data_IF_924895181657
#
_entry.id   IF_924895181657
#
_cell.length_a   1.000
_cell.length_b   1.000
_cell.length_c   1.000
_cell.angle_alpha   90.00
_cell.angle_beta   90.00
_cell.angle_gamma   90.00
#
_symmetry.space_group_name_H-M   'P 1'
#
loop_
_entity.id
_entity.type
_entity.pdbx_description
1 polymer ?
#
# COMPACT_ATOMS: atom_id res chain seq x y z
N UNK A 1 59.61 -33.76 45.86
CA UNK A 1 58.70 -33.00 45.47
C UNK A 1 59.34 -32.38 43.70
N UNK A 2 58.48 -32.68 43.28
CA UNK A 2 57.71 -31.65 41.79
C UNK A 2 56.67 -32.89 40.86
N UNK A 3 55.33 -32.30 41.06
CA UNK A 3 54.58 -32.81 40.88
C UNK A 3 54.12 -32.16 39.37
N UNK A 4 54.38 -32.68 38.27
CA UNK A 4 54.01 -31.85 37.00
C UNK A 4 52.48 -32.06 36.09
N UNK A 5 51.89 -30.64 36.56
CA UNK A 5 50.52 -30.52 36.24
C UNK A 5 50.03 -30.78 34.44
N UNK A 6 49.67 -31.37 34.12
CA UNK A 6 49.19 -31.64 32.93
C UNK A 6 48.07 -30.92 32.53
N UNK A 7 48.13 -29.88 31.67
CA UNK A 7 47.04 -28.53 31.32
C UNK A 7 45.81 -29.20 30.19
N UNK A 8 44.73 -29.72 30.37
CA UNK A 8 43.53 -30.14 29.40
C UNK A 8 43.54 -28.72 28.90
N UNK A 9 43.76 -28.72 27.49
CA UNK A 9 43.07 -27.69 26.39
C UNK A 9 41.41 -27.95 26.39
N UNK A 10 40.47 -27.46 26.83
CA UNK A 10 39.07 -27.56 26.27
C UNK A 10 39.01 -26.80 25.27
N UNK A 11 38.39 -27.20 24.11
CA UNK A 11 38.22 -26.64 23.12
C UNK A 11 36.30 -26.39 23.03
N UNK A 12 36.59 -24.91 22.91
CA UNK A 12 35.08 -24.65 22.95
C UNK A 12 34.49 -24.52 21.74
N UNK A 13 33.72 -25.64 20.99
CA UNK A 13 33.28 -25.47 20.36
C UNK A 13 31.90 -24.42 20.04
N UNK A 14 32.19 -22.74 19.65
CA UNK A 14 31.37 -22.00 19.61
C UNK A 14 30.22 -22.67 18.10
N UNK A 15 28.92 -23.35 18.39
CA UNK A 15 27.86 -22.99 17.42
C UNK A 15 27.46 -22.11 16.93
N UNK A 16 27.61 -20.70 15.76
CA UNK A 16 27.08 -20.13 15.42
C UNK A 16 25.92 -20.49 15.05
N UNK A 17 24.59 -19.97 15.95
CA UNK A 17 23.13 -20.54 15.56
C UNK A 17 22.85 -18.68 14.47
N UNK A 18 23.25 -18.87 13.15
CA UNK A 18 23.15 -17.68 12.41
C UNK A 18 21.13 -18.49 12.02
N UNK A 19 20.74 -17.40 12.97
CA UNK A 19 19.26 -17.15 13.15
C UNK A 19 18.54 -16.39 11.77
N UNK A 20 18.22 -17.02 10.52
CA UNK A 20 17.79 -15.98 9.50
C UNK A 20 16.99 -16.02 9.50
N UNK A 21 16.74 -14.91 9.71
CA UNK A 21 15.33 -14.40 10.53
C UNK A 21 14.71 -13.39 8.92
N UNK A 22 14.12 -14.53 8.29
CA UNK A 22 13.45 -13.81 6.58
C UNK A 22 12.62 -12.48 6.82
N UNK A 23 12.84 -11.24 7.27
CA UNK A 23 12.38 -10.31 7.19
C UNK A 23 11.53 -10.21 6.12
N UNK A 24 10.07 -10.05 5.92
CA UNK A 24 9.53 -10.10 5.09
C UNK A 24 9.45 -8.40 4.76
N UNK A 25 9.30 -8.40 3.70
CA UNK A 25 9.69 -6.69 3.15
C UNK A 25 9.22 -6.23 1.81
N UNK A 26 8.74 -5.12 1.53
CA UNK A 26 7.97 -4.66 0.55
C UNK A 26 9.26 -4.88 -0.48
N UNK A 27 8.86 -5.61 -1.49
CA UNK A 27 10.07 -5.47 -2.73
C UNK A 27 9.41 -4.41 -3.40
N UNK A 28 11.00 -4.24 -4.53
CA UNK A 28 10.93 -3.38 -5.08
C UNK A 28 9.87 -3.10 -6.27
N UNK A 29 9.32 -4.39 -6.71
CA UNK A 29 8.16 -4.60 -7.73
C UNK A 29 7.20 -3.54 -7.44
N UNK A 30 7.01 -3.32 -6.17
CA UNK A 30 5.93 -2.49 -5.40
C UNK A 30 5.86 -0.95 -5.48
N UNK A 31 7.44 -0.67 -5.34
CA UNK A 31 7.88 1.00 -5.24
C UNK A 31 8.23 1.46 -6.69
N UNK A 32 8.74 0.25 -7.97
CA UNK A 32 9.50 1.08 -8.82
C UNK A 32 8.84 1.65 -10.14
N UNK A 33 7.63 1.55 -9.72
CA UNK A 33 6.34 1.47 -11.13
C UNK A 33 7.10 3.47 -11.50
N UNK A 34 7.70 3.10 -12.67
CA UNK A 34 7.72 4.99 -13.21
C UNK A 34 7.04 5.62 -13.75
N UNK A 35 5.81 4.66 -14.17
CA UNK A 35 5.45 5.67 -15.22
C UNK A 35 3.50 5.09 -15.73
N UNK A 36 2.77 5.81 -15.63
CA UNK A 36 1.80 5.28 -16.48
C UNK A 36 1.50 6.71 -17.32
N UNK A 37 1.77 5.92 -18.34
CA UNK A 37 1.51 7.40 -19.76
C UNK A 37 2.15 8.82 -19.69
N UNK A 38 0.95 9.68 -18.94
CA UNK A 38 1.23 10.71 -18.75
C UNK A 38 1.61 11.16 -17.32
N UNK A 39 1.40 10.15 -16.35
CA UNK A 39 2.12 10.55 -14.93
C UNK A 39 3.74 10.82 -14.56
N UNK A 40 4.38 11.48 -14.10
CA UNK A 40 5.84 11.35 -13.59
C UNK A 40 5.61 11.12 -12.22
N UNK A 41 6.88 9.86 -12.20
CA UNK A 41 6.98 9.00 -10.26
C UNK A 41 7.71 10.07 -10.04
N UNK A 42 7.22 10.11 -8.58
CA UNK A 42 8.37 10.76 -7.56
C UNK A 42 8.74 9.49 -6.83
N UNK A 43 10.20 10.13 -6.11
CA UNK A 43 10.81 9.07 -5.44
C UNK A 43 10.16 8.33 -4.20
N UNK A 44 9.95 7.12 -4.39
CA UNK A 44 9.54 6.21 -2.86
C UNK A 44 9.77 6.66 -1.50
N UNK A 45 9.12 7.34 -0.51
CA UNK A 45 9.68 7.61 0.97
C UNK A 45 8.87 6.92 1.61
N UNK A 46 10.16 6.36 2.09
CA UNK A 46 9.77 4.65 3.02
C UNK A 46 9.36 5.27 4.68
N UNK A 47 8.65 4.55 4.92
CA UNK A 47 7.61 5.15 6.59
C UNK A 47 8.83 5.09 7.38
N UNK A 48 8.96 5.84 8.02
CA UNK A 48 10.21 5.88 9.53
C UNK A 48 10.24 4.94 10.28
N UNK A 49 11.67 4.75 10.53
CA UNK A 49 11.53 3.01 11.55
C UNK A 49 10.83 3.39 12.58
N UNK A 50 10.80 4.45 13.46
CA UNK A 50 9.91 4.43 14.79
C UNK A 50 8.33 5.41 14.32
N UNK A 51 7.92 4.57 13.52
CA UNK A 51 6.22 4.63 12.79
C UNK A 51 5.21 3.87 13.70
N UNK A 52 3.81 4.54 13.63
CA UNK A 52 3.11 3.33 14.70
C UNK A 52 2.51 2.30 13.55
N UNK A 53 3.34 0.92 14.31
CA UNK A 53 2.89 -0.45 13.90
C UNK A 53 1.49 -0.89 13.61
N UNK A 54 0.97 0.14 14.31
CA UNK A 54 -0.77 -0.34 14.35
C UNK A 54 -1.14 0.95 14.16
N UNK A 55 -2.74 0.89 13.09
CA UNK A 55 -3.12 1.90 12.79
C UNK A 55 -4.90 1.59 13.61
N UNK A 56 -5.66 2.57 14.06
CA UNK A 56 -6.48 2.05 14.74
C UNK A 56 -7.47 2.57 13.64
N UNK A 57 -9.12 2.02 13.00
CA UNK A 57 -9.29 2.41 12.15
C UNK A 57 -11.04 2.01 12.58
N UNK A 58 -12.00 2.85 12.11
CA UNK A 58 -13.54 2.60 12.04
C UNK A 58 -13.85 1.88 11.58
N UNK A 59 -14.90 0.91 12.12
CA UNK A 59 -15.62 0.13 11.01
C UNK A 59 -16.94 0.07 11.56
N UNK A 60 -18.27 -0.25 11.04
CA UNK A 60 -19.32 -0.63 11.75
C UNK A 60 -19.74 -1.19 13.36
N UNK A 61 -18.93 -2.04 13.36
CA UNK A 61 -18.90 -2.53 15.35
C UNK A 61 -18.18 -1.88 15.79
N UNK A 62 -17.24 -0.63 15.44
CA UNK A 62 -16.37 0.17 16.40
C UNK A 62 -14.82 0.72 15.77
N UNK A 63 -13.99 0.78 16.51
CA UNK A 63 -12.37 0.82 16.40
C UNK A 63 -11.83 -0.54 16.15
N UNK A 64 -11.21 -1.02 14.71
CA UNK A 64 -10.52 -1.84 14.67
C UNK A 64 -8.78 -1.81 14.63
N UNK A 65 -8.06 -2.44 14.91
CA UNK A 65 -6.31 -2.59 14.27
C UNK A 65 -6.19 -3.08 13.18
N UNK A 66 -5.21 -2.55 12.44
CA UNK A 66 -4.56 -2.66 11.43
C UNK A 66 -2.86 -2.78 11.51
N UNK A 67 -2.31 -4.06 11.52
CA UNK A 67 -1.09 -3.86 11.55
C UNK A 67 -0.36 -3.21 10.02
N UNK A 68 0.95 -2.94 10.51
CA UNK A 68 1.82 -2.10 9.62
C UNK A 68 2.61 -1.96 9.61
N UNK A 69 4.18 -3.01 9.38
CA UNK A 69 5.43 -2.86 10.13
C UNK A 69 6.11 -2.39 9.37
N UNK A 70 5.88 -1.82 7.99
CA UNK A 70 6.87 -0.66 7.08
C UNK A 70 5.39 -0.48 6.02
N UNK A 71 6.21 0.65 5.58
CA UNK A 71 5.36 1.15 4.32
C UNK A 71 6.15 2.48 2.71
N UNK A 72 5.64 2.63 2.16
CA UNK A 72 6.12 3.19 1.29
C UNK A 72 4.99 4.18 1.14
N UNK A 73 5.22 5.57 0.14
CA UNK A 73 4.88 6.32 -0.61
C UNK A 73 5.03 6.73 -1.83
N UNK A 74 4.24 6.90 -2.78
CA UNK A 74 4.25 7.22 -4.13
C UNK A 74 3.72 8.44 -4.35
N UNK A 75 3.99 9.02 -5.21
CA UNK A 75 3.41 10.78 -5.75
C UNK A 75 3.51 10.35 -7.60
N UNK A 76 2.08 10.13 -7.97
CA UNK A 76 2.46 10.26 -9.44
C UNK A 76 1.81 11.75 -10.04
N UNK A 77 2.67 12.43 -10.57
CA UNK A 77 2.47 13.79 -10.75
C UNK A 77 1.92 13.83 -12.27
N UNK A 78 0.97 14.72 -12.65
CA UNK A 78 0.61 14.96 -13.71
C UNK A 78 1.69 16.26 -14.64
N UNK A 79 1.40 16.35 -15.84
CA UNK A 79 1.92 17.52 -16.65
C UNK A 79 2.22 18.66 -16.00
N UNK A 80 1.36 18.96 -14.90
CA UNK A 80 1.34 20.45 -14.45
C UNK A 80 1.96 20.57 -13.14
N UNK A 81 2.94 19.30 -12.80
CA UNK A 81 3.42 18.94 -11.59
C UNK A 81 2.76 18.58 -10.27
N UNK A 82 1.27 18.53 -10.95
CA UNK A 82 0.39 18.20 -9.04
C UNK A 82 0.16 17.03 -9.17
N UNK A 83 -0.05 16.07 -7.89
CA UNK A 83 -0.12 14.93 -7.77
C UNK A 83 -1.28 14.38 -7.70
N UNK A 84 -1.36 13.62 -8.77
CA UNK A 84 -2.42 12.62 -9.35
C UNK A 84 -2.96 11.40 -8.39
N UNK A 85 -2.31 10.63 -8.58
CA UNK A 85 -1.82 9.60 -7.62
C UNK A 85 -1.28 9.46 -6.22
N UNK A 86 -1.53 9.27 -5.54
CA UNK A 86 -1.11 9.40 -3.97
C UNK A 86 -0.72 7.46 -3.76
N UNK A 87 0.50 7.06 -4.37
CA UNK A 87 0.33 5.26 -3.85
C UNK A 87 0.81 5.03 -2.59
N UNK A 88 0.23 4.30 -1.91
CA UNK A 88 0.52 3.68 -0.73
C UNK A 88 0.82 2.21 -0.83
N UNK A 89 1.50 1.79 0.20
CA UNK A 89 2.29 0.54 -0.02
C UNK A 89 2.72 0.24 1.38
N UNK A 90 1.75 -0.42 1.58
CA UNK A 90 1.90 -0.83 3.39
C UNK A 90 2.28 -2.51 3.35
N UNK A 91 2.96 -3.06 4.09
CA UNK A 91 3.04 -4.40 4.76
C UNK A 91 2.74 -4.47 6.06
N UNK A 92 1.83 -5.53 6.46
CA UNK A 92 1.08 -6.34 7.70
C UNK A 92 2.11 -7.05 8.18
N UNK A 93 1.53 -7.22 9.45
CA UNK A 93 2.12 -8.91 10.57
C UNK A 93 1.89 -9.45 9.24
N UNK A 94 2.64 -10.91 9.10
CA UNK A 94 2.28 -11.91 8.45
C UNK A 94 1.19 -12.82 8.96
N UNK A 95 0.68 -12.88 10.38
CA UNK A 95 -0.41 -13.76 11.30
C UNK A 95 -1.56 -12.62 11.06
N UNK A 96 -1.33 -11.32 11.18
CA UNK A 96 -2.43 -10.87 11.03
C UNK A 96 -2.87 -10.24 9.70
N UNK A 97 -2.30 -10.67 8.39
CA UNK A 97 -3.07 -10.02 6.84
C UNK A 97 -4.21 -10.44 7.30
N UNK A 98 -4.04 -11.73 6.87
CA UNK A 98 -5.86 -11.92 6.31
C UNK A 98 -6.87 -10.89 7.41
N UNK A 99 -6.84 -10.71 8.71
CA UNK A 99 -7.10 -10.27 9.56
C UNK A 99 -7.55 -8.52 9.30
N UNK A 100 -6.29 -8.12 8.85
CA UNK A 100 -5.94 -7.09 8.39
C UNK A 100 -6.88 -6.27 7.16
N UNK A 101 -6.66 -7.32 6.07
CA UNK A 101 -7.71 -7.60 5.01
C UNK A 101 -8.97 -7.21 5.22
N UNK A 102 -9.69 -7.96 6.48
CA UNK A 102 -10.97 -8.11 6.16
C UNK A 102 -11.38 -6.60 7.28
N UNK A 103 -10.51 -6.12 7.71
CA UNK A 103 -10.92 -4.59 9.19
C UNK A 103 -10.63 -3.12 7.72
N UNK A 104 -9.62 -3.66 6.97
CA UNK A 104 -9.71 -2.57 6.05
C UNK A 104 -10.37 -2.98 4.89
N UNK A 105 -11.45 -3.88 4.43
CA UNK A 105 -12.20 -3.84 3.40
C UNK A 105 -13.62 -3.03 4.69
N UNK A 106 -13.72 -3.82 5.57
CA UNK A 106 -15.09 -3.11 6.58
C UNK A 106 -15.13 -1.62 6.87
N UNK A 107 -13.36 -0.77 6.95
CA UNK A 107 -13.14 0.59 6.90
C UNK A 107 -13.60 1.46 5.77
N UNK A 108 -13.50 0.41 4.63
CA UNK A 108 -13.97 1.30 3.23
C UNK A 108 -15.64 1.31 3.11
N UNK A 109 -16.24 0.15 3.72
CA UNK A 109 -17.96 -0.02 3.62
C UNK A 109 -18.15 1.37 4.43
N UNK A 110 -17.43 1.40 5.68
CA UNK A 110 -17.72 2.42 6.88
C UNK A 110 -17.60 3.75 6.69
N UNK A 111 -16.37 3.97 5.65
CA UNK A 111 -16.34 5.37 4.80
C UNK A 111 -17.09 5.59 4.10
N UNK A 112 -17.32 4.70 3.15
CA UNK A 112 -18.69 5.16 2.02
C UNK A 112 -19.56 5.22 2.79
N UNK A 113 -19.96 4.62 3.64
CA UNK A 113 -21.47 5.04 3.83
C UNK A 113 -21.86 6.07 4.89
N UNK A 114 -20.72 6.63 5.50
CA UNK A 114 -20.50 7.88 6.37
C UNK A 114 -20.06 9.18 5.73
N UNK A 115 -19.78 9.11 4.39
CA UNK A 115 -19.29 9.91 3.55
C UNK A 115 -20.75 10.50 2.70
N UNK A 116 -21.02 11.81 2.54
CA UNK A 116 -21.43 12.49 1.73
C UNK A 116 -21.26 12.41 0.17
N UNK A 117 -22.37 12.62 -0.57
CA UNK A 117 -21.31 12.62 -2.24
C UNK A 117 -20.82 11.61 -3.05
N UNK A 118 -20.93 10.32 -2.44
CA UNK A 118 -20.29 8.97 -3.41
C UNK A 118 -20.99 8.58 -4.51
N UNK A 119 -20.62 8.22 -4.79
CA UNK A 119 -20.83 7.34 -6.64
C UNK A 119 -22.01 6.21 -5.97
N UNK A 120 -21.62 5.76 -5.08
CA UNK A 120 -22.56 4.42 -4.77
C UNK A 120 -22.41 4.10 -3.45
N UNK A 121 -23.76 4.16 -2.85
CA UNK A 121 -23.38 3.52 -1.48
C UNK A 121 -22.74 1.94 -1.11
N UNK A 122 -22.30 1.29 -2.05
CA UNK A 122 -21.55 -0.10 -2.24
C UNK A 122 -19.99 -0.01 -2.49
N UNK A 123 -19.44 -0.48 -2.00
CA UNK A 123 -17.52 -0.35 -2.94
C UNK A 123 -17.95 -0.65 -4.54
N UNK A 124 -17.11 0.02 -5.09
CA UNK A 124 -16.47 -0.37 -6.20
C UNK A 124 -15.64 -1.61 -6.14
N UNK A 125 -16.07 -2.32 -7.44
CA UNK A 125 -15.08 -3.31 -7.28
C UNK A 125 -14.46 -3.48 -9.07
N UNK A 126 -13.39 -3.57 -8.96
CA UNK A 126 -12.59 -3.41 -10.59
C UNK A 126 -11.81 -4.70 -10.21
N UNK A 127 -11.05 -5.35 -11.41
CA UNK A 127 -10.90 -6.38 -11.58
C UNK A 127 -9.26 -5.65 -12.89
N UNK A 128 -8.36 -5.72 -12.71
CA UNK A 128 -7.24 -5.59 -13.66
C UNK A 128 -6.27 -6.54 -13.36
N UNK A 129 -5.76 -7.35 -14.74
CA UNK A 129 -4.40 -8.23 -14.78
C UNK A 129 -4.44 -9.50 -13.55
N UNK A 130 -5.91 -9.97 -13.29
CA UNK A 130 -6.08 -11.26 -12.19
C UNK A 130 -6.00 -10.19 -10.57
N UNK A 131 -5.89 -8.73 -10.74
CA UNK A 131 -5.80 -8.43 -8.81
C UNK A 131 -7.28 -7.86 -9.32
N UNK A 132 -8.44 -8.15 -7.93
CA UNK A 132 -9.01 -7.48 -7.42
C UNK A 132 -9.19 -5.77 -6.63
N UNK A 133 -9.99 -4.44 -7.18
CA UNK A 133 -9.68 -3.64 -6.67
C UNK A 133 -10.64 -3.25 -5.56
N UNK A 134 -10.80 -2.88 -4.68
CA UNK A 134 -12.25 -1.94 -3.80
C UNK A 134 -11.86 -0.80 -3.60
N UNK A 135 -13.03 0.20 -3.60
CA UNK A 135 -12.67 1.53 -3.44
C UNK A 135 -13.98 1.62 -3.15
N UNK A 136 -14.05 3.31 -3.00
CA UNK A 136 -14.90 4.18 -2.85
C UNK A 136 -14.61 5.26 -3.61
N UNK A 137 -15.52 6.22 -4.58
CA UNK A 137 -15.26 7.47 -5.75
C UNK A 137 -16.33 8.31 -5.03
N UNK A 138 -16.23 9.59 -5.33
CA UNK A 138 -17.11 10.84 -5.50
C UNK A 138 -17.81 10.82 -7.00
N UNK A 139 -19.29 10.89 -6.67
CA UNK A 139 -20.03 11.49 -7.94
C UNK A 139 -19.55 12.56 -8.57
N UNK A 140 -18.88 13.57 -7.91
CA UNK A 140 -18.48 14.78 -8.63
C UNK A 140 -16.99 15.06 -8.50
N UNK A 141 -16.51 15.45 -9.36
CA UNK A 141 -14.84 16.30 -9.40
C UNK A 141 -14.56 17.71 -8.40
N UNK A 142 -16.06 18.05 -8.23
CA UNK A 142 -15.90 19.66 -7.67
C UNK A 142 -15.66 19.32 -5.86
N UNK A 143 -16.24 18.74 -5.14
CA UNK A 143 -15.48 18.45 -3.92
C UNK A 143 -14.45 17.72 -3.61
N UNK A 144 -14.09 17.81 -2.32
CA UNK A 144 -13.44 16.74 -1.19
C UNK A 144 -11.87 16.63 -1.97
N UNK A 145 -11.00 17.05 -1.08
CA UNK A 145 -9.43 16.84 -1.42
C UNK A 145 -8.80 14.99 -2.39
N UNK A 146 -9.58 14.35 -2.27
CA UNK A 146 -9.67 13.02 -2.65
C UNK A 146 -10.93 12.41 -3.46
N UNK A 147 -11.07 12.46 -4.68
CA UNK A 147 -12.19 11.79 -5.40
C UNK A 147 -12.01 10.39 -5.33
N UNK A 148 -11.30 9.82 -4.92
CA UNK A 148 -11.10 8.14 -5.10
C UNK A 148 -10.13 7.22 -3.94
N UNK A 149 -10.86 6.21 -3.18
CA UNK A 149 -9.48 5.75 -2.85
C UNK A 149 -9.80 3.98 -2.73
N UNK A 150 -8.70 3.69 -2.99
CA UNK A 150 -8.75 1.93 -3.56
C UNK A 150 -7.74 1.35 -2.74
N UNK A 151 -8.14 -0.11 -2.84
CA UNK A 151 -7.05 -1.16 -2.04
C UNK A 151 -7.20 -2.09 -2.82
N UNK A 152 -6.25 -2.54 -3.12
CA UNK A 152 -5.65 -3.83 -3.41
C UNK A 152 -4.68 -4.84 -2.47
N UNK A 153 -4.90 -6.16 -2.37
CA UNK A 153 -4.50 -7.10 -1.75
C UNK A 153 -3.48 -8.27 -2.65
N UNK A 154 -2.42 -8.01 -3.11
CA UNK A 154 -1.19 -8.66 -3.92
C UNK A 154 -1.10 -10.06 -3.55
N UNK A 155 -1.29 -10.13 -2.25
CA UNK A 155 -0.51 -11.60 -1.48
C UNK A 155 0.54 -11.00 -0.64
N UNK A 156 1.25 -11.68 0.44
CA UNK A 156 2.94 -11.59 1.04
C UNK A 156 2.62 -10.75 1.79
N UNK A 157 1.57 -10.57 2.64
CA UNK A 157 1.51 -9.31 3.41
C UNK A 157 1.01 -8.24 3.45
N UNK A 158 0.98 -7.62 1.86
CA UNK A 158 1.52 -6.15 1.16
C UNK A 158 -0.55 -5.84 1.02
N UNK A 159 -0.47 -4.59 0.82
CA UNK A 159 -1.95 -4.12 0.64
C UNK A 159 -1.01 -2.15 -0.05
N UNK A 160 -1.95 -2.39 -1.14
CA UNK A 160 -1.89 -1.29 -1.91
C UNK A 160 -2.83 -0.38 -1.82
N UNK A 161 -2.42 1.06 -1.66
CA UNK A 161 -3.80 2.13 -1.63
C UNK A 161 -3.38 3.10 -2.71
N UNK A 162 -4.24 3.38 -3.62
CA UNK A 162 -4.44 3.96 -4.49
C UNK A 162 -5.07 5.07 -4.06
N UNK A 163 -4.92 6.19 -4.02
CA UNK A 163 -5.73 7.61 -3.50
C UNK A 163 -5.33 8.18 -4.82
N UNK A 164 -6.50 9.30 -5.33
CA UNK A 164 -6.66 9.75 -6.68
C UNK A 164 -7.01 11.09 -5.71
N UNK A 165 -6.25 11.89 -5.71
CA UNK A 165 -6.35 13.12 -5.27
C UNK A 165 -7.15 14.31 -6.29
N UNK A 166 -7.89 14.94 -5.64
CA UNK A 166 -8.93 16.08 -6.65
C UNK A 166 -7.50 17.35 -6.37
N UNK A 167 -7.63 17.91 -7.03
CA UNK A 167 -7.35 19.34 -6.79
C UNK A 167 -8.11 20.76 -7.75
N UNK A 168 -7.57 21.74 -7.85
CA UNK A 168 -8.42 22.98 -8.28
C UNK A 168 -8.06 22.73 -9.40
N UNK A 169 -9.33 22.96 -10.45
CA UNK A 169 -9.23 23.08 -12.15
C UNK A 169 -7.74 23.17 -12.62
N UNK A 170 -7.32 24.77 -12.37
CA UNK A 170 -6.22 24.90 -13.19
C UNK A 170 -4.71 23.92 -12.51
N UNK A 171 -4.91 23.36 -11.65
CA UNK A 171 -3.65 22.05 -11.58
C UNK A 171 -4.19 21.04 -11.77
N UNK A 172 -5.40 20.08 -11.52
CA UNK A 172 -5.82 19.04 -12.14
C UNK A 172 -5.96 18.66 -13.69
N UNK A 173 -5.82 17.82 -14.63
CA UNK A 173 -5.60 17.23 -15.92
C UNK A 173 -6.67 15.93 -16.15
N UNK A 174 -7.70 16.60 -15.46
CA UNK A 174 -9.34 15.59 -16.18
C UNK A 174 -9.96 16.66 -15.62
N UNK A 175 -11.54 17.35 -16.79
CA UNK A 175 -11.98 18.10 -16.61
C UNK A 175 -13.60 17.60 -16.27
N UNK A 176 -13.94 16.16 -16.24
CA UNK A 176 -14.97 15.16 -15.86
C UNK A 176 -14.90 13.95 -14.94
N UNK A 177 -15.93 13.86 -14.59
CA UNK A 177 -15.93 12.76 -13.35
C UNK A 177 -15.56 11.44 -14.40
N UNK A 178 -15.92 11.45 -15.83
CA UNK A 178 -16.03 10.40 -17.08
C UNK A 178 -14.39 10.37 -16.50
N UNK A 179 -13.89 11.56 -17.26
CA UNK A 179 -12.25 11.85 -17.56
C UNK A 179 -11.40 11.47 -16.38
N UNK A 180 -11.64 11.48 -15.14
CA UNK A 180 -11.31 11.05 -13.83
C UNK A 180 -10.92 9.41 -13.77
N UNK A 181 -12.14 9.11 -14.30
CA UNK A 181 -12.63 7.61 -14.21
C UNK A 181 -11.64 6.78 -15.44
N UNK A 182 -11.26 7.28 -16.11
CA UNK A 182 -10.67 6.86 -17.18
C UNK A 182 -9.10 6.94 -17.26
N UNK A 183 -8.73 7.64 -16.39
CA UNK A 183 -7.04 8.24 -16.05
C UNK A 183 -6.98 7.39 -14.51
N UNK A 184 -8.07 7.02 -13.81
CA UNK A 184 -7.79 5.92 -12.37
C UNK A 184 -7.80 4.30 -13.15
N UNK A 185 -8.66 4.26 -13.98
CA UNK A 185 -8.49 3.01 -14.24
C UNK A 185 -7.89 2.19 -15.50
N UNK A 186 -6.93 3.26 -16.07
CA UNK A 186 -5.79 3.22 -16.93
C UNK A 186 -4.50 3.35 -16.20
N UNK A 187 -4.67 4.09 -14.50
CA UNK A 187 -3.19 4.02 -13.71
C UNK A 187 -3.39 2.58 -13.12
N UNK A 188 -4.54 1.74 -12.89
CA UNK A 188 -4.43 0.77 -12.19
C UNK A 188 -3.95 -0.17 -12.99
N UNK A 189 -4.71 -0.03 -13.86
CA UNK A 189 -4.22 -1.24 -14.98
C UNK A 189 -2.83 -1.61 -15.39
N UNK A 190 -2.52 -0.37 -15.59
CA UNK A 190 -0.45 -0.09 -15.90
C UNK A 190 0.01 -0.38 -14.84
N UNK A 191 -0.17 -0.20 -13.24
CA UNK A 191 0.71 -0.30 -12.48
C UNK A 191 0.46 -1.94 -12.52
N UNK A 192 -0.62 -2.36 -12.00
CA UNK A 192 -0.94 -3.73 -11.94
C UNK A 192 -0.63 -4.81 -13.29
N UNK A 193 -0.69 -4.24 -14.62
CA UNK A 193 0.16 -5.09 -15.24
C UNK A 193 1.66 -4.99 -15.29
N UNK A 194 2.58 -4.08 -15.12
CA UNK A 194 4.15 -4.14 -14.48
C UNK A 194 3.99 -4.98 -13.25
N UNK A 195 3.48 -5.22 -12.02
CA UNK A 195 2.89 -5.83 -11.20
C UNK A 195 3.42 -7.40 -11.99
N UNK A 196 2.64 -7.86 -13.01
CA UNK A 196 2.39 -9.46 -13.24
C UNK A 196 4.26 -9.12 -14.13
N UNK A 197 4.61 -8.13 -14.62
CA UNK A 197 5.73 -8.62 -15.34
C UNK A 197 7.35 -8.42 -14.10
N UNK A 198 7.10 -7.83 -13.43
CA UNK A 198 8.36 -7.86 -12.50
C UNK A 198 8.14 -9.01 -11.45
N UNK A 199 9.35 -9.70 -11.54
CA UNK A 199 9.92 -10.83 -11.34
C UNK A 199 10.26 -11.03 -9.88
N UNK A 200 10.64 -10.17 -9.03
CA UNK A 200 10.71 -9.85 -7.39
C UNK A 200 9.32 -9.89 -6.32
N UNK A 201 8.58 -10.87 -6.37
CA UNK A 201 7.14 -10.54 -5.81
C UNK A 201 7.35 -11.81 -4.72
#
# INVERSE_FOLDING_TARGET
MKSKLTLLSAILLGTFLISFTSTNEITQCYISFKTATNFTAASANRLPEGSEKIKIIPTAVGQVQVTRTDGYRILYNNNKKAPFVNLKVELSEQKAYNQDKKNLIDNLKFLNSHTTGMETKDLIELEFNGYKVYGLSRATIETGSTLGTFIMFPGNGVTVYFYFNNMKPEYRNFESVIDYKKQRDRFINEYTKYLKICKEK
#
